data_IF_450815736718
#
_entry.id   IF_450815736718
#
_cell.length_a   1.000
_cell.length_b   1.000
_cell.length_c   1.000
_cell.angle_alpha   90.00
_cell.angle_beta   90.00
_cell.angle_gamma   90.00
#
_symmetry.space_group_name_H-M   'P 1'
#
loop_
_entity.id
_entity.type
_entity.pdbx_description
1 polymer ?
#
# COMPACT_ATOMS: atom_id res chain seq x y z
N UNK A 1 14.52 8.76 6.97
CA UNK A 1 15.10 7.94 6.71
C UNK A 1 15.16 6.76 7.67
N UNK A 2 13.75 6.96 8.65
CA UNK A 2 13.00 6.49 9.28
C UNK A 2 11.73 5.56 8.61
N UNK A 3 11.95 6.17 7.16
CA UNK A 3 11.54 4.92 5.57
C UNK A 3 11.88 3.65 5.92
N UNK A 4 13.31 3.19 6.37
CA UNK A 4 13.59 2.00 6.59
C UNK A 4 13.08 0.81 7.49
N UNK A 5 12.74 1.31 8.60
CA UNK A 5 11.94 0.86 10.04
C UNK A 5 10.45 0.54 9.05
N UNK A 6 9.62 1.70 8.88
CA UNK A 6 8.91 2.03 8.31
C UNK A 6 8.33 0.84 7.10
N UNK A 7 9.29 1.15 6.00
CA UNK A 7 9.23 0.19 5.14
C UNK A 7 9.50 -1.36 4.86
N UNK A 8 10.20 -2.08 6.12
CA UNK A 8 10.52 -3.44 6.40
C UNK A 8 9.04 -3.88 6.94
N UNK A 9 9.27 -3.40 8.15
CA UNK A 9 8.31 -3.93 9.49
C UNK A 9 6.85 -3.81 9.78
N UNK A 10 6.17 -2.61 8.58
CA UNK A 10 5.09 -2.47 7.92
C UNK A 10 4.35 -3.58 7.69
N UNK A 11 5.05 -3.58 6.12
CA UNK A 11 4.78 -4.81 5.31
C UNK A 11 4.51 -5.72 5.40
N UNK A 12 6.11 -6.57 6.88
CA UNK A 12 6.05 -7.32 6.72
C UNK A 12 4.78 -8.30 8.13
N UNK A 13 4.32 -7.45 8.64
CA UNK A 13 3.03 -6.99 9.93
C UNK A 13 4.20 -7.32 11.25
N UNK A 14 5.42 -6.79 11.64
CA UNK A 14 6.28 -6.51 12.42
C UNK A 14 6.23 -5.51 13.40
N UNK A 15 5.27 -4.47 13.16
CA UNK A 15 5.12 -3.43 13.25
C UNK A 15 5.55 -3.32 15.07
N UNK A 16 4.82 -4.46 15.35
CA UNK A 16 4.52 -4.75 17.06
C UNK A 16 5.89 -5.09 17.56
N UNK A 17 6.68 -5.59 16.97
CA UNK A 17 8.09 -5.97 17.63
C UNK A 17 8.93 -4.48 18.23
N UNK A 18 8.46 -3.51 17.43
CA UNK A 18 9.39 -2.10 17.86
C UNK A 18 8.39 -1.21 18.56
N UNK A 19 7.12 -1.21 18.43
CA UNK A 19 6.01 0.47 19.19
C UNK A 19 5.15 -0.63 20.01
N UNK A 20 5.24 -1.92 20.46
CA UNK A 20 4.37 -3.06 21.21
C UNK A 20 3.37 -3.14 21.17
N UNK A 21 2.19 -3.43 21.81
CA UNK A 21 1.13 -3.71 21.61
C UNK A 21 0.34 -3.13 20.72
N UNK A 22 0.29 -1.76 20.92
CA UNK A 22 -0.44 -0.51 20.20
C UNK A 22 -0.86 -1.23 18.54
N UNK A 23 0.68 -1.76 17.99
CA UNK A 23 0.08 -1.58 16.59
C UNK A 23 -0.49 -3.45 15.83
N UNK A 24 -0.06 -4.00 17.01
CA UNK A 24 -0.48 -5.35 16.72
C UNK A 24 -1.67 -5.38 15.97
N UNK A 25 -2.78 -4.72 16.14
CA UNK A 25 -4.36 -4.99 15.14
C UNK A 25 -3.46 -5.03 13.56
N UNK A 26 -2.63 -3.49 13.63
CA UNK A 26 -1.86 -3.60 12.25
C UNK A 26 -1.32 -4.71 11.40
N UNK A 27 -0.20 -5.28 12.18
CA UNK A 27 0.53 -6.35 11.99
C UNK A 27 -0.03 -7.69 11.70
N UNK A 28 -1.46 -8.08 12.29
CA UNK A 28 -2.64 -8.68 11.79
C UNK A 28 -3.31 -8.20 10.62
N UNK A 29 -3.63 -7.26 10.46
CA UNK A 29 -3.99 -6.77 9.23
C UNK A 29 -3.07 -7.19 8.05
N UNK A 30 -2.02 -6.75 7.97
CA UNK A 30 -0.94 -6.99 7.18
C UNK A 30 -0.27 -8.31 6.70
N UNK A 31 -0.31 -9.66 7.52
CA UNK A 31 -0.25 -10.63 7.88
C UNK A 31 -1.59 -11.47 7.12
N UNK A 32 -2.80 -10.88 7.55
CA UNK A 32 -3.66 -11.69 6.65
C UNK A 32 -4.12 -11.03 5.21
N UNK A 33 -3.67 -10.01 5.10
CA UNK A 33 -3.46 -9.58 3.47
C UNK A 33 -1.84 -10.23 3.00
N UNK A 34 -1.46 -11.23 3.51
CA UNK A 34 -0.19 -11.62 3.10
C UNK A 34 0.61 -10.87 1.85
N UNK A 35 0.38 -9.22 1.84
CA UNK A 35 1.63 -8.74 0.93
C UNK A 35 3.04 -9.12 0.62
N UNK A 36 3.82 -9.23 1.75
CA UNK A 36 4.82 -9.35 1.99
C UNK A 36 5.23 -10.89 1.74
N UNK A 37 4.76 -11.54 1.54
CA UNK A 37 4.63 -13.72 1.33
C UNK A 37 4.56 -13.44 -0.63
N UNK A 38 3.68 -12.88 -0.47
CA UNK A 38 3.41 -12.64 -1.95
C UNK A 38 4.24 -11.86 -3.26
N UNK A 39 5.16 -10.87 -2.17
CA UNK A 39 6.60 -10.18 -2.80
C UNK A 39 7.46 -10.97 -2.70
N UNK A 40 7.88 -11.88 -1.58
CA UNK A 40 9.04 -13.10 -1.76
C UNK A 40 8.77 -13.91 -2.82
N UNK A 41 7.46 -14.63 -2.90
CA UNK A 41 7.36 -15.54 -4.18
C UNK A 41 7.75 -15.01 -5.33
N UNK A 42 7.33 -13.55 -5.31
CA UNK A 42 7.43 -12.83 -7.05
C UNK A 42 8.63 -12.93 -7.50
N UNK A 43 10.01 -12.48 -6.15
CA UNK A 43 11.41 -12.38 -6.47
C UNK A 43 11.64 -13.09 -7.84
N UNK A 44 11.60 -14.42 -7.62
CA UNK A 44 12.26 -15.84 -8.38
C UNK A 44 11.46 -15.98 -9.96
N UNK A 45 10.40 -14.81 -9.79
CA UNK A 45 9.53 -15.26 -10.85
C UNK A 45 9.86 -13.60 -11.69
N UNK A 46 10.67 -12.76 -11.46
CA UNK A 46 10.79 -11.83 -12.05
C UNK A 46 12.17 -12.03 -13.16
N UNK A 47 12.32 -10.90 -14.09
CA UNK A 47 13.35 -11.29 -15.46
C UNK A 47 14.37 -10.94 -14.81
N UNK A 48 15.60 -11.41 -14.92
CA UNK A 48 16.70 -11.75 -14.66
C UNK A 48 17.38 -10.31 -14.68
N UNK A 49 17.20 -9.44 -15.10
CA UNK A 49 17.71 -7.65 -15.08
C UNK A 49 16.62 -6.85 -14.31
N UNK A 50 15.75 -7.22 -13.97
CA UNK A 50 14.74 -6.45 -12.73
C UNK A 50 15.16 -7.11 -11.57
N UNK A 51 15.50 -8.61 -11.05
CA UNK A 51 16.07 -9.08 -9.74
C UNK A 51 17.81 -8.53 -9.90
N UNK A 52 18.30 -8.63 -11.16
CA UNK A 52 19.86 -7.92 -10.62
C UNK A 52 19.39 -6.24 -10.26
N UNK A 53 18.44 -5.86 -11.03
CA UNK A 53 18.47 -4.17 -10.53
C UNK A 53 18.01 -4.09 -8.82
N UNK A 54 17.05 -5.32 -8.23
CA UNK A 54 16.44 -4.95 -6.96
C UNK A 54 17.85 -5.37 -6.21
N UNK A 55 18.61 -6.40 -6.45
CA UNK A 55 19.89 -7.01 -5.75
C UNK A 55 21.09 -5.96 -5.74
N UNK A 56 21.05 -4.99 -6.68
CA UNK A 56 22.64 -3.61 -6.56
C UNK A 56 21.38 -2.67 -5.68
N UNK A 57 20.44 -2.21 -5.63
CA UNK A 57 19.16 -1.58 -4.52
C UNK A 57 19.72 -2.29 -3.38
N UNK A 58 19.37 -3.31 -3.41
CA UNK A 58 19.39 -3.71 -1.54
C UNK A 58 20.86 -4.23 -0.97
N UNK A 59 21.81 -4.07 -2.16
CA UNK A 59 23.13 -4.23 -1.55
C UNK A 59 23.54 -2.25 -1.20
N UNK A 60 23.11 -1.52 -2.14
CA UNK A 60 23.14 0.21 -1.60
C UNK A 60 22.73 0.36 -0.18
N UNK A 61 21.52 -0.28 0.09
CA UNK A 61 20.63 -0.27 1.32
C UNK A 61 21.44 -0.73 2.67
N UNK A 62 21.76 -1.93 1.89
CA UNK A 62 22.70 -2.21 3.41
C UNK A 62 23.82 -2.00 3.91
N UNK A 63 24.53 -1.48 2.58
CA UNK A 63 25.92 -1.35 2.81
C UNK A 63 25.84 0.27 3.21
N UNK A 64 24.69 1.23 3.38
CA UNK A 64 24.20 2.49 3.94
C UNK A 64 24.29 1.74 5.38
N UNK A 65 23.34 0.71 5.92
CA UNK A 65 22.74 0.46 7.21
C UNK A 65 23.89 -0.06 7.94
N UNK A 66 25.59 -0.88 7.28
CA UNK A 66 26.42 -1.13 7.66
C UNK A 66 27.50 0.33 7.93
N UNK A 67 27.72 1.42 7.15
CA UNK A 67 28.13 2.54 7.75
C UNK A 67 28.04 3.04 9.00
N UNK A 68 26.23 3.21 8.86
CA UNK A 68 25.69 3.64 10.05
C UNK A 68 26.23 3.37 11.25
N UNK A 69 26.42 2.27 11.74
CA UNK A 69 27.20 1.71 12.74
C UNK A 69 28.25 2.53 12.79
N UNK A 70 28.84 3.16 12.28
CA UNK A 70 30.06 3.74 12.60
C UNK A 70 29.59 5.49 13.08
N UNK A 71 28.23 5.68 13.25
CA UNK A 71 27.45 6.83 14.11
C UNK A 71 27.11 6.54 15.20
N UNK A 72 27.43 8.43 16.10
CA UNK A 72 27.43 7.87 17.26
C UNK A 72 26.23 7.17 17.76
N UNK A 73 25.31 6.92 17.43
CA UNK A 73 23.81 6.21 17.71
C UNK A 73 23.83 4.91 17.23
N UNK A 74 24.95 4.34 16.56
CA UNK A 74 24.98 2.98 15.74
C UNK A 74 24.30 2.18 14.94
N UNK A 75 23.51 3.39 14.42
CA UNK A 75 21.97 3.03 13.56
C UNK A 75 21.48 4.24 12.93
N UNK A 76 20.95 4.23 11.45
CA UNK A 76 20.82 4.79 10.61
C UNK A 76 20.22 6.28 10.96
N UNK A 77 19.42 6.53 12.00
CA UNK A 77 18.86 7.39 12.71
C UNK A 77 18.73 7.54 14.01
N UNK A 78 18.96 8.72 14.64
CA UNK A 78 18.62 8.83 15.93
C UNK A 78 17.04 8.06 16.55
N UNK A 79 16.30 8.75 15.74
CA UNK A 79 14.98 7.87 16.05
C UNK A 79 15.19 6.35 15.95
N UNK A 80 15.72 5.17 15.53
CA UNK A 80 16.25 4.44 15.41
C UNK A 80 16.50 3.81 16.82
N UNK A 81 17.58 4.63 16.59
CA UNK A 81 18.57 4.52 18.18
C UNK A 81 17.62 4.87 19.31
N UNK A 82 16.07 5.88 19.53
CA UNK A 82 16.00 5.78 20.61
C UNK A 82 15.17 4.17 20.54
N UNK A 83 14.35 4.12 19.64
CA UNK A 83 13.54 2.60 19.09
C UNK A 83 14.32 1.18 20.08
N UNK A 84 15.67 1.53 20.38
CA UNK A 84 16.65 0.90 20.15
C UNK A 84 16.05 -0.55 19.54
N UNK A 85 16.25 -0.17 18.00
CA UNK A 85 15.77 -1.09 17.00
C UNK A 85 17.03 -1.25 16.29
N UNK A 86 17.91 -2.11 15.56
CA UNK A 86 18.77 -2.42 14.48
C UNK A 86 17.61 -3.37 13.29
N UNK A 87 18.08 -2.72 12.48
CA UNK A 87 17.38 -2.60 10.97
C UNK A 87 17.94 -4.17 10.30
N UNK A 88 17.11 -5.09 9.77
CA UNK A 88 17.22 -6.28 8.95
C UNK A 88 18.46 -5.98 7.95
N UNK A 89 18.75 -6.89 7.59
CA UNK A 89 19.08 -6.49 6.21
C UNK A 89 17.90 -6.52 4.66
N UNK A 90 18.07 -5.48 4.21
CA UNK A 90 17.12 -5.10 3.67
C UNK A 90 17.28 -6.21 1.89
N UNK A 91 16.11 -7.02 1.86
CA UNK A 91 16.00 -7.82 0.38
C UNK A 91 15.26 -6.85 -0.56
N UNK A 92 15.42 -7.93 -2.33
CA UNK A 92 14.29 -7.45 -3.18
C UNK A 92 12.52 -7.41 -2.52
N UNK A 93 12.59 -8.68 -1.99
CA UNK A 93 11.21 -8.91 -1.34
C UNK A 93 10.71 -7.35 -0.81
N UNK A 94 11.29 -6.67 0.22
CA UNK A 94 11.19 -4.89 0.66
C UNK A 94 10.57 -3.92 -0.60
N UNK A 95 11.29 -4.01 -1.48
CA UNK A 95 11.14 -3.32 -2.12
C UNK A 95 10.08 -3.55 -3.28
N UNK A 96 9.73 -4.92 -3.44
CA UNK A 96 8.43 -5.19 -3.92
C UNK A 96 7.00 -4.88 -3.35
N UNK A 97 7.26 -5.54 -1.56
CA UNK A 97 6.04 -5.23 -1.27
C UNK A 97 5.41 -3.90 -1.14
N UNK A 98 6.39 -2.99 -1.52
CA UNK A 98 5.93 -1.20 -1.39
C UNK A 98 4.81 -1.08 -2.48
N UNK A 99 5.13 -1.50 -3.70
CA UNK A 99 4.46 -1.59 -4.95
C UNK A 99 3.22 -2.26 -4.98
N UNK A 100 2.91 -2.93 -4.13
CA UNK A 100 2.15 -4.19 -3.54
C UNK A 100 0.90 -2.94 -2.47
N UNK A 101 1.77 -2.60 -1.47
CA UNK A 101 1.08 -1.88 -0.27
C UNK A 101 0.45 -0.33 -1.10
N UNK A 102 1.22 0.45 -2.29
CA UNK A 102 0.84 1.38 -2.55
C UNK A 102 -0.41 0.96 -3.43
N UNK A 103 -0.58 0.12 -4.41
CA UNK A 103 -1.66 -0.39 -5.11
C UNK A 103 -2.86 -0.39 -4.44
N UNK A 104 -2.61 -1.38 -2.95
CA UNK A 104 -3.60 -1.69 -1.92
C UNK A 104 -4.07 -0.33 -0.96
N UNK A 105 -3.32 0.73 -1.38
CA UNK A 105 -3.72 1.97 -0.89
C UNK A 105 -4.56 2.74 -1.66
N UNK A 106 -3.97 2.91 -2.96
CA UNK A 106 -4.67 3.57 -4.16
C UNK A 106 -6.08 3.02 -4.36
N UNK A 107 -6.24 1.44 -4.25
CA UNK A 107 -7.17 0.15 -4.58
C UNK A 107 -8.56 0.32 -4.01
N UNK A 108 -8.39 1.65 -2.89
CA UNK A 108 -9.53 1.20 -1.42
C UNK A 108 -11.07 1.30 -1.31
N UNK A 109 -11.25 0.78 -2.83
CA UNK A 109 -12.99 0.99 -2.73
C UNK A 109 -13.26 -0.61 -2.01
N UNK A 110 -12.42 -1.85 -1.95
CA UNK A 110 -12.93 -2.80 -1.34
C UNK A 110 -13.96 -2.11 0.19
N UNK A 111 -13.54 -1.27 0.85
CA UNK A 111 -14.40 -0.74 2.07
C UNK A 111 -16.18 -0.36 1.34
N UNK A 112 -15.87 0.20 0.25
CA UNK A 112 -16.95 0.40 -0.49
C UNK A 112 -17.88 -0.99 -1.14
N UNK A 113 -16.85 -1.94 -1.40
CA UNK A 113 -17.28 -3.26 -1.64
C UNK A 113 -18.15 -3.91 -0.42
N UNK A 114 -17.61 -3.92 0.68
CA UNK A 114 -17.92 -4.27 2.49
C UNK A 114 -19.51 -3.50 2.38
N UNK A 115 -19.43 -2.27 2.42
CA UNK A 115 -20.65 -1.48 2.76
C UNK A 115 -21.62 -2.02 1.99
N UNK A 116 -21.26 -2.46 0.19
CA UNK A 116 -22.77 -2.15 -0.61
C UNK A 116 -23.01 -3.61 -0.06
N UNK A 117 -22.11 -4.81 0.10
CA UNK A 117 -22.75 -6.07 0.57
C UNK A 117 -23.52 -6.08 1.37
N UNK A 118 -22.59 -5.06 2.65
CA UNK A 118 -23.84 -5.09 3.79
C UNK A 118 -25.35 -4.43 3.47
N UNK A 119 -25.17 -3.37 3.02
CA UNK A 119 -26.54 -2.48 2.52
C UNK A 119 -27.47 -3.37 1.91
N UNK A 120 -27.00 -4.34 0.81
CA UNK A 120 -27.75 -5.26 -0.60
C UNK A 120 -28.34 -6.44 0.60
N UNK A 121 -28.05 -6.81 1.65
CA UNK A 121 -29.03 -7.34 2.67
C UNK A 121 -30.56 -6.38 3.21
N UNK A 122 -30.69 -5.64 2.84
CA UNK A 122 -31.72 -4.56 3.72
C UNK A 122 -32.22 -3.90 2.51
N UNK A 123 -31.55 -3.80 1.61
CA UNK A 123 -31.76 -2.56 0.64
C UNK A 123 -31.99 -3.47 -0.68
N UNK A 124 -33.33 -2.89 -1.70
CA UNK A 124 -33.40 -3.61 -3.26
C UNK A 124 -31.92 -3.21 -3.80
N UNK A 125 -31.53 -3.85 -4.70
CA UNK A 125 -30.65 -3.49 -5.89
C UNK A 125 -30.51 -1.88 -6.75
N UNK A 126 -32.12 -1.17 -6.61
CA UNK A 126 -32.08 0.41 -7.08
C UNK A 126 -32.31 0.87 -5.67
N UNK A 127 -32.31 0.68 -4.81
CA UNK A 127 -31.50 1.84 -3.85
C UNK A 127 -30.40 1.38 -3.23
N UNK A 128 -29.67 0.79 -3.29
CA UNK A 128 -28.45 0.42 -3.31
C UNK A 128 -27.35 1.31 -4.50
N UNK A 129 -27.48 1.08 -6.05
CA UNK A 129 -27.22 1.66 -7.18
C UNK A 129 -27.72 3.74 -7.14
N UNK A 130 -29.14 3.89 -6.22
CA UNK A 130 -29.27 5.28 -5.56
C UNK A 130 -28.20 5.76 -5.01
N UNK A 131 -27.01 5.27 -4.22
CA UNK A 131 -26.42 5.99 -2.97
C UNK A 131 -24.49 5.72 -3.71
N UNK A 132 -24.14 5.06 -5.08
CA UNK A 132 -23.22 5.29 -5.61
C UNK A 132 -23.94 5.54 -6.91
N UNK A 133 -22.24 6.23 -7.70
CA UNK A 133 -22.46 6.44 -9.36
C UNK A 133 -22.34 5.13 -10.00
N UNK A 134 -23.18 5.22 -11.16
CA UNK A 134 -23.63 4.45 -11.79
C UNK A 134 -22.21 3.76 -12.92
N UNK A 135 -21.88 2.61 -12.37
CA UNK A 135 -20.39 2.06 -13.61
C UNK A 135 -20.70 1.43 -14.94
N UNK A 136 -20.01 2.05 -15.55
CA UNK A 136 -20.04 1.88 -16.86
C UNK A 136 -20.87 0.35 -16.81
N UNK A 137 -21.61 0.23 -18.39
CA UNK A 137 -21.84 -1.14 -18.01
C UNK A 137 -21.01 -2.33 -18.62
N UNK A 138 -19.98 -2.14 -18.97
CA UNK A 138 -18.72 -2.76 -19.28
C UNK A 138 -17.83 -3.21 -18.70
N UNK A 139 -18.01 -2.57 -17.27
CA UNK A 139 -17.22 -2.32 -16.09
C UNK A 139 -17.40 -3.66 -15.35
N UNK A 140 -16.10 -4.59 -15.05
CA UNK A 140 -16.46 -6.00 -14.58
C UNK A 140 -16.89 -5.38 -12.84
N UNK A 141 -18.18 -6.00 -12.94
CA UNK A 141 -18.84 -6.21 -11.42
C UNK A 141 -18.28 -7.50 -10.36
N UNK A 142 -17.89 -6.71 -9.58
CA UNK A 142 -17.50 -8.23 -8.47
C UNK A 142 -18.38 -8.51 -7.54
N UNK A 143 -19.31 -7.51 -7.36
CA UNK A 143 -20.21 -7.21 -5.92
C UNK A 143 -21.18 -8.58 -5.87
N UNK A 144 -22.23 -8.64 -6.96
CA UNK A 144 -22.88 -9.98 -7.35
C UNK A 144 -22.33 -11.28 -6.84
N UNK A 145 -20.76 -11.31 -6.98
CA UNK A 145 -20.36 -12.96 -6.56
C UNK A 145 -19.89 -12.83 -5.11
N UNK A 146 -19.32 -11.64 -4.86
CA UNK A 146 -18.77 -11.40 -3.37
C UNK A 146 -19.63 -11.25 -2.43
N UNK A 147 -21.09 -10.86 -3.16
CA UNK A 147 -22.19 -11.38 -1.83
C UNK A 147 -22.53 -12.72 -1.69
N UNK A 148 -22.51 -13.39 -2.51
CA UNK A 148 -23.07 -14.70 -2.17
C UNK A 148 -21.73 -16.03 -2.08
N UNK A 149 -20.49 -15.27 -1.85
CA UNK A 149 -19.18 -15.79 -1.27
C UNK A 149 -19.51 -15.62 0.45
N UNK A 150 -19.89 -14.17 0.69
CA UNK A 150 -19.56 -13.74 1.90
C UNK A 150 -21.24 -13.81 2.47
N UNK A 151 -22.13 -14.68 2.56
CA UNK A 151 -23.37 -14.88 2.95
C UNK A 151 -23.07 -15.20 4.30
N UNK A 152 -21.89 -16.29 4.96
CA UNK A 152 -21.74 -16.94 5.75
C UNK A 152 -20.93 -16.16 6.45
N UNK A 153 -20.24 -14.90 6.13
CA UNK A 153 -19.13 -14.24 6.64
C UNK A 153 -19.41 -12.85 7.39
N UNK A 154 -18.75 -12.76 8.94
CA UNK A 154 -18.94 -11.62 9.49
C UNK A 154 -18.84 -10.43 9.07
N UNK A 155 -18.92 -9.52 8.10
CA UNK A 155 -18.50 -8.56 7.65
C UNK A 155 -18.27 -7.32 8.66
N UNK A 156 -18.97 -7.55 9.81
CA UNK A 156 -18.44 -5.89 10.67
C UNK A 156 -17.40 -6.55 11.58
N UNK A 157 -17.02 -8.19 11.33
CA UNK A 157 -15.27 -8.18 12.12
C UNK A 157 -14.59 -8.21 10.99
N UNK A 158 -14.99 -8.17 9.70
CA UNK A 158 -14.09 -7.94 8.32
C UNK A 158 -13.68 -6.71 8.36
N UNK A 159 -14.40 -5.59 8.43
CA UNK A 159 -14.47 -4.58 8.05
C UNK A 159 -13.73 -3.55 9.44
N UNK A 160 -13.61 -4.24 10.58
CA UNK A 160 -13.26 -4.28 11.93
C UNK A 160 -11.53 -4.20 11.85
N UNK A 161 -10.93 -5.24 11.34
CA UNK A 161 -9.81 -5.70 10.87
C UNK A 161 -8.76 -4.71 9.96
N UNK A 162 -9.22 -3.45 9.82
CA UNK A 162 -8.69 -2.57 9.02
C UNK A 162 -8.21 -1.72 10.12
N UNK A 163 -6.93 -1.29 10.24
CA UNK A 163 -6.22 -0.46 10.90
C UNK A 163 -6.41 1.26 10.50
N UNK A 164 -6.97 0.95 9.37
CA UNK A 164 -6.93 2.64 8.88
C UNK A 164 -8.25 3.05 8.81
N UNK A 165 -8.35 4.21 9.39
CA UNK A 165 -9.92 4.73 9.74
C UNK A 165 -10.30 5.18 8.16
N UNK A 166 -11.81 4.71 8.33
CA UNK A 166 -12.74 5.10 7.28
C UNK A 166 -12.50 6.73 7.09
N UNK A 167 -12.91 7.38 5.66
CA UNK A 167 -13.06 8.58 5.56
C UNK A 167 -11.53 9.61 5.90
N UNK A 168 -11.03 8.51 5.78
CA UNK A 168 -9.33 10.11 5.28
C UNK A 168 -9.42 10.60 4.18
N UNK A 169 -9.41 11.78 3.94
CA UNK A 169 -9.47 12.37 2.01
C UNK A 169 -8.50 11.52 1.36
N UNK A 170 -9.19 10.89 0.41
CA UNK A 170 -8.55 10.73 -0.91
C UNK A 170 -7.96 11.69 -1.61
N UNK A 171 -6.41 11.63 -1.63
CA UNK A 171 -5.67 12.78 -2.17
C UNK A 171 -6.13 11.58 -3.70
N UNK A 172 -6.54 13.10 -5.03
CA UNK A 172 -6.28 12.53 -6.13
C UNK A 172 -5.26 13.37 -6.54
N UNK A 173 -4.79 12.24 -7.83
CA UNK A 173 -3.58 13.10 -8.51
C UNK A 173 -3.79 13.26 -10.13
N UNK A 174 -3.54 14.19 -10.13
CA UNK A 174 -3.69 14.40 -12.12
C UNK A 174 -2.60 14.77 -13.02
N UNK A 175 -2.54 13.87 -13.99
CA UNK A 175 -1.72 13.69 -15.19
C UNK A 175 -2.27 14.20 -16.38
N UNK A 176 -1.15 14.92 -17.40
CA UNK A 176 -1.85 15.11 -18.93
C UNK A 176 -0.89 15.39 -19.59
N UNK A 177 -0.88 14.52 -20.69
CA UNK A 177 -0.44 14.75 -22.02
C UNK A 177 -0.65 15.66 -22.82
N UNK A 178 -0.48 16.66 -24.00
CA UNK A 178 -0.68 17.84 -24.92
C UNK A 178 -0.02 17.14 -25.84
N UNK A 179 -0.12 16.59 -26.77
CA UNK A 179 0.61 16.24 -28.20
C UNK A 179 1.04 17.86 -28.86
N UNK A 180 1.69 17.75 -30.00
CA UNK A 180 3.09 18.76 -29.92
C UNK A 180 1.87 19.45 -31.06
N UNK A 181 0.98 18.81 -31.97
CA UNK A 181 -0.07 19.25 -32.81
C UNK A 181 -1.17 20.17 -32.36
N UNK A 182 -1.66 19.69 -30.89
CA UNK A 182 -2.65 20.75 -30.06
C UNK A 182 -1.91 21.94 -28.91
N UNK A 183 -0.87 22.31 -29.52
CA UNK A 183 -0.05 23.59 -28.67
C UNK A 183 0.64 24.62 -29.61
N UNK A 184 0.45 26.26 -29.33
CA UNK A 184 0.62 27.07 -30.37
C UNK A 184 2.13 26.80 -31.03
N UNK A 185 3.21 26.63 -29.67
CA UNK A 185 4.83 26.90 -30.12
C UNK A 185 5.07 25.02 -30.81
N UNK A 186 4.11 24.40 -30.97
CA UNK A 186 4.42 22.53 -31.44
C UNK A 186 5.40 21.62 -30.59
N UNK A 187 5.70 22.13 -28.92
CA UNK A 187 6.34 21.73 -28.21
C UNK A 187 5.62 20.58 -27.44
N UNK A 188 5.56 19.60 -27.30
CA UNK A 188 4.42 18.53 -26.35
C UNK A 188 4.65 19.29 -24.93
N UNK A 189 3.64 19.10 -23.84
CA UNK A 189 3.14 19.78 -22.95
C UNK A 189 3.26 18.24 -21.42
N UNK A 190 4.01 18.00 -20.79
CA UNK A 190 3.66 16.92 -19.63
C UNK A 190 3.38 17.81 -18.71
N UNK A 191 2.20 17.53 -18.15
CA UNK A 191 1.83 17.96 -17.27
C UNK A 191 1.53 16.98 -15.58
N UNK A 192 1.75 17.16 -14.68
CA UNK A 192 1.35 16.37 -13.26
C UNK A 192 1.60 17.03 -12.26
N UNK A 193 0.29 16.79 -11.78
CA UNK A 193 0.03 17.31 -10.18
C UNK A 193 -0.33 16.35 -9.27
N UNK A 194 0.66 15.44 -8.33
CA UNK A 194 0.10 14.47 -7.54
C UNK A 194 -0.46 15.29 -6.05
N UNK A 195 -1.52 14.95 -5.98
CA UNK A 195 -2.14 15.40 -4.78
C UNK A 195 -1.79 14.92 -3.31
N UNK A 196 -0.74 14.55 -2.63
CA UNK A 196 -0.02 13.68 -1.56
C UNK A 196 -0.28 14.66 0.10
N UNK A 197 -0.07 14.10 1.03
CA UNK A 197 0.24 15.03 2.29
C UNK A 197 1.34 15.81 2.45
N UNK A 198 1.26 16.96 2.61
CA UNK A 198 2.72 17.62 3.28
C UNK A 198 3.04 16.80 4.39
N UNK A 199 4.25 16.19 3.98
CA UNK A 199 4.42 15.31 5.01
C UNK A 199 6.21 15.17 4.65
N UNK A 200 7.25 15.83 5.80
CA UNK A 200 8.56 15.28 5.56
C UNK A 200 8.56 13.81 6.29
N UNK A 201 9.41 13.02 5.58
CA UNK A 201 9.57 11.69 6.24
C UNK A 201 10.24 11.76 6.73
#
# INVERSE_FOLDING_TARGET
>A
MTHVVTQTEIPAGRLSEILGPLTLASDKWMRTLGLYRLAEQKVDQLPPKTREALNFYAAGVNARIKQSQNLPWGVPSPEIGVLRYSPEPWRPADSLVWGKIISSHLGRNWRDEILRARLARKLSPKQVGELWPVYPDDAPRTTEKAVALMQGGDLKKLASLSPVPAGLPQGASNAWVIANKKTLNRGAILANDPHLRFSAP
#
